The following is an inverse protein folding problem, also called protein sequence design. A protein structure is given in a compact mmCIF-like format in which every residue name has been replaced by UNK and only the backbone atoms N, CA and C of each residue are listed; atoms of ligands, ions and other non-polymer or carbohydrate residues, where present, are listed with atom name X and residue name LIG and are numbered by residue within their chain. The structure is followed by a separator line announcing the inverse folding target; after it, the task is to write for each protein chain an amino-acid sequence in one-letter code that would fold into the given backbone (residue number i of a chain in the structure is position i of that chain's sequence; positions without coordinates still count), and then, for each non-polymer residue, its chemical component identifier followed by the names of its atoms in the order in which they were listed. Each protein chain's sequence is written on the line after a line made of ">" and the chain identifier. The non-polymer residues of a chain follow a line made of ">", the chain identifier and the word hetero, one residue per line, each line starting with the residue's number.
data_IF_075192112934
#
_entry.id   IF_075192112934
#
_cell.length_a   1.000
_cell.length_b   1.000
_cell.length_c   1.000
_cell.angle_alpha   90.00
_cell.angle_beta   90.00
_cell.angle_gamma   90.00
#
_symmetry.space_group_name_H-M   'P 1'
#
loop_
_entity.id
_entity.type
_entity.pdbx_description
1 polymer ?
#
# COMPACT_ATOMS: atom_id res chain seq x y z
N UNK A 1 -10.56 18.72 10.68
CA UNK A 1 -11.55 17.98 9.80
C UNK A 1 -12.39 17.16 10.25
N UNK A 2 -13.20 16.45 9.80
CA UNK A 2 -14.45 15.12 10.02
C UNK A 2 -14.65 15.63 11.58
N UNK A 3 -14.35 15.99 12.18
CA UNK A 3 -15.07 16.19 13.49
C UNK A 3 -16.79 15.78 13.71
N UNK A 4 -17.52 15.87 12.98
CA UNK A 4 -19.17 16.44 12.58
C UNK A 4 -18.84 15.62 11.34
N UNK A 5 -18.61 15.05 10.70
CA UNK A 5 -18.72 14.50 9.46
C UNK A 5 -17.82 13.22 8.95
N UNK A 6 -17.96 11.56 9.73
CA UNK A 6 -16.78 11.26 9.04
C UNK A 6 -16.27 10.75 7.36
N UNK A 7 -17.00 11.37 6.14
CA UNK A 7 -16.85 11.34 5.41
C UNK A 7 -15.46 12.31 4.61
N UNK A 8 -15.29 12.88 5.76
CA UNK A 8 -14.26 14.48 5.88
C UNK A 8 -12.94 14.06 6.32
N UNK A 9 -13.07 13.15 7.34
CA UNK A 9 -12.04 12.37 7.80
C UNK A 9 -10.56 12.08 6.55
N UNK A 10 -9.48 12.64 6.67
CA UNK A 10 -8.81 12.34 6.07
C UNK A 10 -7.70 10.65 6.29
N UNK A 11 -7.85 9.94 5.19
CA UNK A 11 -8.24 8.19 5.57
C UNK A 11 -6.51 7.84 5.16
N UNK A 12 -6.28 7.92 6.53
CA UNK A 12 -4.34 6.97 6.26
C UNK A 12 -4.40 7.37 8.12
N UNK A 13 -3.61 6.04 8.36
CA UNK A 13 -2.55 5.73 9.26
C UNK A 13 -1.10 5.63 9.00
N UNK A 14 -0.09 5.57 10.18
CA UNK A 14 0.90 5.38 10.71
C UNK A 14 1.29 4.20 10.38
N UNK A 15 2.42 3.37 10.15
CA UNK A 15 3.24 2.06 10.21
C UNK A 15 4.31 1.80 9.88
N UNK A 16 4.80 2.47 9.00
CA UNK A 16 6.24 2.54 8.27
C UNK A 16 7.34 1.69 9.23
N UNK A 17 7.35 2.54 10.14
CA UNK A 17 8.63 2.21 11.15
C UNK A 17 7.97 0.91 12.40
N UNK A 18 6.60 1.11 12.29
CA UNK A 18 6.54 -0.12 13.50
C UNK A 18 6.30 -1.84 12.79
N UNK A 19 5.83 -1.49 11.13
CA UNK A 19 5.47 -2.79 10.31
C UNK A 19 6.21 -4.25 10.94
N UNK A 20 7.72 -3.97 10.89
CA UNK A 20 8.20 -5.25 11.04
C UNK A 20 8.39 -6.07 12.56
N UNK A 21 8.43 -4.80 13.61
CA UNK A 21 8.08 -5.20 14.98
C UNK A 21 7.02 -6.05 15.12
N UNK A 22 5.66 -5.20 14.89
CA UNK A 22 4.57 -5.35 15.47
C UNK A 22 3.82 -7.15 14.06
N UNK A 23 4.98 -7.63 12.94
CA UNK A 23 4.92 -8.29 12.21
C UNK A 23 5.55 -9.68 13.10
N UNK A 24 6.44 -9.24 13.80
CA UNK A 24 7.43 -10.39 14.19
C UNK A 24 6.78 -10.84 15.90
N UNK A 25 6.13 -9.62 16.74
CA UNK A 25 5.46 -10.23 17.68
C UNK A 25 4.16 -10.85 17.59
N UNK A 26 3.71 -10.34 16.45
CA UNK A 26 2.49 -11.06 16.23
C UNK A 26 2.52 -12.33 15.67
N UNK A 27 3.65 -12.41 14.70
CA UNK A 27 3.09 -13.16 14.06
C UNK A 27 4.33 -14.70 14.51
N UNK A 28 5.75 -13.84 14.20
CA UNK A 28 6.94 -14.92 14.94
C UNK A 28 7.17 -15.59 16.52
N UNK A 29 7.19 -14.09 17.03
CA UNK A 29 6.82 -14.82 18.74
C UNK A 29 5.46 -15.29 18.89
N UNK A 30 4.52 -15.19 18.57
CA UNK A 30 3.38 -15.86 19.15
C UNK A 30 3.46 -17.26 18.30
N UNK A 31 4.07 -17.68 17.78
CA UNK A 31 4.35 -18.88 17.02
C UNK A 31 2.96 -19.24 15.85
N UNK A 32 3.37 -18.30 14.93
CA UNK A 32 1.89 -18.55 14.10
C UNK A 32 2.48 -18.57 12.63
N UNK A 33 3.94 -18.19 12.71
CA UNK A 33 4.36 -18.02 11.55
C UNK A 33 6.13 -17.82 11.81
N UNK A 34 7.05 -18.41 11.14
CA UNK A 34 8.62 -18.85 11.50
C UNK A 34 8.74 -17.83 10.61
N UNK A 35 10.78 -17.81 11.46
CA UNK A 35 11.32 -16.31 10.69
C UNK A 35 11.48 -16.63 8.83
N UNK A 36 11.81 -17.78 8.37
CA UNK A 36 11.71 -17.61 7.33
C UNK A 36 10.70 -17.15 6.34
N UNK A 37 9.33 -17.37 6.80
CA UNK A 37 8.24 -16.63 6.24
C UNK A 37 8.02 -15.15 6.78
N UNK A 38 8.43 -14.69 7.61
CA UNK A 38 8.81 -13.48 8.39
C UNK A 38 9.43 -12.63 6.93
N UNK A 39 10.39 -13.22 6.42
CA UNK A 39 11.41 -12.51 5.73
C UNK A 39 10.76 -12.42 4.54
N UNK A 40 9.92 -14.03 3.96
CA UNK A 40 9.15 -13.65 2.82
C UNK A 40 8.10 -12.99 2.70
N UNK A 41 7.32 -12.54 3.42
CA UNK A 41 6.17 -11.83 3.47
C UNK A 41 6.91 -10.47 3.88
N UNK A 42 7.81 -9.69 4.59
CA UNK A 42 7.94 -8.85 4.84
C UNK A 42 9.35 -8.21 3.53
N UNK A 43 9.81 -8.67 3.14
CA UNK A 43 10.90 -8.59 1.74
C UNK A 43 10.86 -9.17 0.54
N UNK A 44 10.96 -10.89 0.69
CA UNK A 44 11.44 -11.33 -0.88
C UNK A 44 10.38 -11.53 -1.47
N UNK A 45 8.76 -11.82 -0.88
CA UNK A 45 7.77 -12.10 -2.44
C UNK A 45 7.18 -10.63 -2.86
N UNK A 46 7.96 -9.34 -2.11
CA UNK A 46 7.36 -8.02 -2.67
C UNK A 46 8.37 -8.07 -3.66
N UNK A 47 9.68 -8.24 -3.51
CA UNK A 47 10.59 -8.28 -4.50
C UNK A 47 10.27 -8.82 -5.58
N UNK A 48 9.98 -10.19 -5.34
CA UNK A 48 9.51 -11.15 -6.63
C UNK A 48 8.02 -10.22 -7.08
N UNK A 49 7.22 -9.56 -6.61
CA UNK A 49 6.28 -9.62 -7.47
C UNK A 49 6.77 -8.22 -8.06
N UNK A 50 7.14 -7.33 -7.87
CA UNK A 50 7.82 -6.40 -8.22
C UNK A 50 9.28 -6.06 -8.93
N UNK A 51 9.64 -7.45 -9.24
CA UNK A 51 10.13 -7.83 -10.40
C UNK A 51 11.79 -7.50 -9.81
N UNK A 52 12.06 -7.73 -9.12
CA UNK A 52 13.53 -6.92 -8.17
C UNK A 52 14.27 -7.92 -7.63
N UNK A 53 13.74 -9.31 -7.64
CA UNK A 53 14.81 -10.44 -6.95
C UNK A 53 14.90 -10.64 -8.12
N UNK A 54 16.55 -11.07 -7.87
CA UNK A 54 17.57 -11.02 -6.26
C UNK A 54 18.28 -10.08 -5.58
N UNK A 55 17.89 -8.60 -6.54
CA UNK A 55 18.73 -7.66 -6.47
C UNK A 55 18.33 -6.95 -5.04
N UNK A 56 16.73 -7.30 -4.78
CA UNK A 56 16.12 -6.69 -3.35
C UNK A 56 15.83 -8.20 -2.60
N UNK A 57 15.78 -8.34 -1.37
CA UNK A 57 14.52 -9.17 -0.25
C UNK A 57 15.49 -10.91 -0.83
N UNK A 58 17.27 -10.35 -0.80
CA UNK A 58 17.90 -11.73 -0.65
C UNK A 58 19.11 -10.93 -0.36
N UNK A 59 19.94 -12.49 0.64
CA UNK A 59 21.32 -12.08 1.14
C UNK A 59 21.85 -12.71 0.29
N UNK A 60 22.65 -12.70 -1.00
CA UNK A 60 23.22 -13.40 -2.32
C UNK A 60 24.69 -12.42 -2.56
N UNK A 61 25.07 -13.18 -2.84
CA UNK A 61 26.52 -12.35 -3.83
C UNK A 61 26.02 -11.84 -4.89
N UNK A 62 25.99 -10.14 -5.13
CA UNK A 62 25.56 -9.75 -6.17
C UNK A 62 24.08 -8.98 -5.75
N UNK A 63 23.41 -9.01 -4.99
CA UNK A 63 22.31 -8.48 -4.24
C UNK A 63 22.54 -7.00 -3.82
N UNK A 64 21.94 -5.88 -3.58
CA UNK A 64 22.01 -4.92 -3.29
C UNK A 64 22.18 -5.03 -1.02
N UNK A 65 23.20 -4.44 -0.59
CA UNK A 65 23.33 -4.41 0.95
C UNK A 65 22.51 -3.72 1.36
N UNK A 66 21.13 -4.20 1.12
CA UNK A 66 19.88 -3.72 2.12
C UNK A 66 19.67 -5.05 2.97
N UNK A 67 20.27 -4.68 4.18
CA UNK A 67 20.45 -5.53 5.66
C UNK A 67 19.96 -4.98 6.88
N UNK A 68 19.37 -5.67 7.35
CA UNK A 68 18.73 -5.40 9.10
C UNK A 68 19.66 -6.50 10.07
N UNK A 69 20.56 -5.77 10.77
CA UNK A 69 20.60 -6.89 11.88
C UNK A 69 19.59 -6.67 12.68
N UNK A 70 19.07 -7.95 13.15
CA UNK A 70 17.21 -8.04 13.65
C UNK A 70 18.06 -8.78 15.04
N UNK A 71 17.45 -7.95 16.31
CA UNK A 71 17.53 -8.71 17.61
C UNK A 71 16.02 -8.94 18.34
N UNK A 72 16.26 -10.86 18.04
CA UNK A 72 14.88 -11.20 18.35
C UNK A 72 14.60 -11.12 19.87
N UNK A 73 15.80 -10.46 20.89
CA UNK A 73 15.55 -11.04 22.07
C UNK A 73 15.64 -9.67 23.37
N UNK A 74 15.81 -8.38 21.74
CA UNK A 74 15.27 -7.22 22.50
C UNK A 74 14.14 -6.97 21.97
N UNK A 75 12.99 -6.10 23.28
CA UNK A 75 11.61 -5.36 23.28
C UNK A 75 12.15 -4.09 23.13
N UNK A 76 10.82 -3.84 22.75
CA UNK A 76 9.95 -2.16 23.03
C UNK A 76 8.85 -2.01 23.12
N UNK A 77 8.48 -0.82 23.83
CA UNK A 77 7.09 -0.45 23.71
C UNK A 77 7.07 0.49 22.99
N UNK A 78 6.40 0.55 21.66
CA UNK A 78 5.81 1.66 20.92
C UNK A 78 4.76 2.69 21.54
N UNK A 79 5.29 3.82 21.13
CA UNK A 79 5.01 4.92 21.38
C UNK A 79 5.28 6.03 20.20
N UNK A 80 4.36 7.06 20.01
CA UNK A 80 4.23 8.20 19.35
C UNK A 80 5.33 9.58 20.28
N UNK A 81 5.64 8.89 21.41
CA UNK A 81 7.32 10.10 21.85
C UNK A 81 8.26 9.37 21.18
N UNK A 82 8.72 8.31 20.98
CA UNK A 82 10.08 8.29 20.49
C UNK A 82 10.08 7.48 19.32
N UNK A 83 8.57 7.25 18.37
CA UNK A 83 8.59 6.91 17.24
C UNK A 83 9.56 8.26 15.99
N UNK A 84 10.17 7.83 15.05
CA UNK A 84 10.74 8.64 13.91
C UNK A 84 9.79 9.22 12.69
N UNK A 85 8.68 9.07 13.00
CA UNK A 85 7.33 9.36 12.37
C UNK A 85 7.03 11.13 12.65
N UNK A 86 6.58 11.81 11.42
CA UNK A 86 6.37 12.95 11.83
C UNK A 86 4.88 13.21 12.21
N UNK A 87 4.36 12.24 12.44
CA UNK A 87 2.40 12.43 13.16
C UNK A 87 2.60 12.71 14.73
N UNK A 88 1.70 13.02 15.08
CA UNK A 88 2.09 13.27 16.94
C UNK A 88 1.03 11.89 17.31
N UNK A 89 0.78 11.26 16.76
CA UNK A 89 0.23 9.63 17.16
C UNK A 89 0.74 8.40 16.90
N UNK A 90 0.56 7.44 17.61
CA UNK A 90 0.47 6.21 16.89
C UNK A 90 -0.48 4.85 16.95
N UNK A 91 -0.79 4.59 16.32
CA UNK A 91 -1.90 3.37 16.26
C UNK A 91 -1.93 2.52 17.06
N UNK A 92 -0.28 1.96 17.09
CA UNK A 92 0.32 0.67 18.27
C UNK A 92 0.60 1.15 19.68
N UNK A 93 0.03 2.44 20.27
CA UNK A 93 0.52 2.81 21.27
C UNK A 93 0.81 1.97 22.27
N UNK A 94 1.45 2.17 23.53
CA UNK A 94 2.10 0.95 24.33
C UNK A 94 2.14 -0.63 24.72
N UNK A 95 2.20 -0.78 22.53
CA UNK A 95 2.46 -2.11 22.24
C UNK A 95 3.68 -2.25 23.05
N UNK A 96 3.86 -3.35 23.66
CA UNK A 96 5.27 -4.07 23.65
C UNK A 96 5.36 -5.41 22.38
N UNK A 97 6.93 -5.41 21.91
CA UNK A 97 7.21 -5.92 20.55
C UNK A 97 8.29 -6.52 21.00
N UNK A 98 8.42 -7.92 20.69
CA UNK A 98 9.46 -8.52 20.48
C UNK A 98 10.37 -8.20 19.30
N UNK A 99 11.61 -8.20 19.16
CA UNK A 99 12.64 -8.02 17.84
C UNK A 99 12.61 -6.74 17.32
N UNK A 100 13.43 -6.69 17.38
CA UNK A 100 13.99 -5.09 17.24
C UNK A 100 15.21 -5.07 16.08
N UNK A 101 15.25 -3.68 14.95
CA UNK A 101 16.22 -3.65 14.34
C UNK A 101 17.34 -2.67 15.24
N UNK A 102 18.86 -3.49 15.22
CA UNK A 102 19.77 -2.95 15.93
C UNK A 102 20.51 -1.88 14.65
N UNK A 103 20.49 -2.53 13.63
CA UNK A 103 21.29 -2.20 12.69
C UNK A 103 20.99 -2.20 11.33
N UNK A 104 20.51 -0.85 10.41
CA UNK A 104 20.05 -1.13 9.29
C UNK A 104 20.83 -0.48 7.85
N UNK A 105 21.33 -1.33 7.31
CA UNK A 105 21.96 -1.21 6.22
C UNK A 105 21.42 -0.79 5.23
N UNK A 106 21.63 0.29 4.60
CA UNK A 106 21.02 0.48 3.19
C UNK A 106 21.98 0.52 2.11
N UNK A 107 21.94 0.11 1.00
CA UNK A 107 23.15 0.08 0.01
C UNK A 107 24.63 0.28 0.67
N UNK A 108 24.94 -1.44 1.30
CA UNK A 108 26.19 -1.04 2.21
C UNK A 108 26.61 0.39 2.87
N UNK A 109 25.40 1.07 3.60
CA UNK A 109 25.85 2.44 4.55
C UNK A 109 24.84 2.00 5.61
N UNK A 110 25.96 1.92 7.11
CA UNK A 110 24.68 1.87 8.13
C UNK A 110 23.85 3.24 8.26
N UNK A 111 22.53 3.10 7.97
CA UNK A 111 21.74 4.38 8.49
C UNK A 111 21.17 3.87 9.68
N UNK A 112 20.96 2.76 10.42
CA UNK A 112 20.34 2.85 11.40
C UNK A 112 21.39 2.09 12.53
N UNK A 113 22.12 3.04 13.64
CA UNK A 113 22.76 2.29 14.61
C UNK A 113 22.40 2.38 16.31
N UNK A 114 21.84 1.55 16.70
CA UNK A 114 21.41 1.53 18.08
C UNK A 114 20.31 2.36 18.68
N UNK A 115 19.25 2.57 18.04
CA UNK A 115 18.33 3.64 17.76
C UNK A 115 17.92 4.78 17.19
N UNK A 116 19.83 4.92 16.72
CA UNK A 116 20.24 6.24 16.51
C UNK A 116 20.06 6.02 14.85
N UNK A 117 19.24 7.46 14.03
CA UNK A 117 19.10 7.35 12.74
C UNK A 117 20.00 8.61 11.98
N UNK A 118 21.17 7.48 11.33
CA UNK A 118 22.04 7.99 10.81
C UNK A 118 21.90 8.59 9.16
N UNK A 119 21.21 8.86 8.85
CA UNK A 119 20.88 9.10 7.47
C UNK A 119 20.85 10.13 6.66
N UNK A 120 21.52 10.02 5.06
CA UNK A 120 21.88 11.30 4.59
C UNK A 120 20.61 11.66 3.46
N UNK A 121 19.64 13.27 3.58
CA UNK A 121 18.64 13.23 2.69
C UNK A 121 19.11 12.71 1.20
N UNK A 122 18.46 12.02 -0.02
CA UNK A 122 19.22 11.78 -1.20
C UNK A 122 19.53 10.76 -1.21
N UNK A 123 20.24 9.67 -0.53
CA UNK A 123 21.19 9.00 -0.51
C UNK A 123 20.28 7.74 -1.08
N UNK A 124 18.71 7.35 -1.09
CA UNK A 124 18.07 6.60 -1.65
C UNK A 124 17.64 6.85 -3.56
N UNK A 125 18.11 5.60 -4.31
CA UNK A 125 18.30 5.92 -5.49
C UNK A 125 16.21 5.34 -5.79
N UNK A 126 16.01 5.84 -6.83
CA UNK A 126 14.79 5.44 -7.92
C UNK A 126 15.38 3.76 -8.35
N UNK A 127 14.37 2.88 -8.24
CA UNK A 127 14.31 1.63 -8.82
C UNK A 127 13.92 1.25 -9.70
N UNK A 128 14.53 0.99 -11.18
CA UNK A 128 13.07 0.41 -12.17
C UNK A 128 12.60 -0.75 -11.72
N UNK A 129 11.59 -1.01 -11.88
CA UNK A 129 10.79 -2.60 -11.85
C UNK A 129 10.45 -2.77 -13.19
N UNK A 130 11.55 -3.57 -13.86
CA UNK A 130 10.98 -4.12 -14.81
C UNK A 130 9.67 -5.03 -15.30
N UNK A 131 9.07 -4.49 -16.43
CA UNK A 131 7.37 -5.46 -16.70
C UNK A 131 7.23 -6.64 -17.07
N UNK A 132 6.60 -7.26 -16.65
CA UNK A 132 5.90 -8.87 -16.87
C UNK A 132 6.94 -9.69 -15.90
N UNK A 133 6.67 -9.54 -14.27
CA UNK A 133 7.48 -9.83 -13.63
C UNK A 133 7.18 -11.35 -13.72
N UNK A 134 8.55 -12.57 -13.67
CA UNK A 134 7.80 -13.90 -13.85
C UNK A 134 7.27 -14.47 -12.71
N UNK A 135 7.41 -14.07 -11.28
CA UNK A 135 6.59 -14.58 -10.81
C UNK A 135 5.29 -14.49 -10.64
N UNK A 136 4.83 -13.51 -11.43
CA UNK A 136 3.20 -13.44 -11.55
C UNK A 136 2.73 -13.80 -12.69
N UNK A 137 3.95 -13.33 -13.99
CA UNK A 137 3.32 -13.95 -15.14
C UNK A 137 3.38 -14.79 -15.57
N UNK A 138 4.20 -15.89 -15.45
CA UNK A 138 4.36 -16.91 -15.92
C UNK A 138 3.09 -18.50 -15.44
N UNK A 139 2.86 -18.26 -16.52
CA UNK A 139 1.46 -19.35 -16.46
C UNK A 139 1.68 -21.04 -16.22
N UNK A 140 2.71 -21.11 -16.85
CA UNK A 140 3.38 -22.70 -16.61
C UNK A 140 3.25 -22.73 -15.27
N UNK A 141 4.16 -21.53 -14.36
CA UNK A 141 4.20 -21.59 -12.57
C UNK A 141 2.91 -21.67 -11.87
N UNK A 142 2.25 -20.53 -12.32
CA UNK A 142 0.99 -20.12 -12.24
C UNK A 142 0.09 -21.98 -12.03
N UNK A 143 0.27 -22.61 -12.74
CA UNK A 143 -0.51 -23.78 -12.87
C UNK A 143 -0.08 -24.84 -11.59
N UNK A 144 1.03 -24.49 -11.05
CA UNK A 144 2.13 -25.43 -10.00
C UNK A 144 1.92 -24.81 -9.29
N UNK A 145 1.16 -23.68 -8.62
CA UNK A 145 1.09 -22.86 -7.27
C UNK A 145 -0.29 -23.15 -6.94
N UNK A 146 -0.30 -24.36 -5.83
CA UNK A 146 -1.65 -24.86 -5.24
C UNK A 146 -1.98 -24.33 -3.96
N UNK A 147 -3.42 -23.11 -4.38
CA UNK A 147 -3.55 -22.04 -3.08
C UNK A 147 -3.67 -23.25 -1.72
N UNK A 148 -4.09 -24.22 -1.84
CA UNK A 148 -3.66 -25.40 -0.86
C UNK A 148 -2.75 -25.29 0.35
N UNK A 149 -1.33 -24.78 -0.10
CA UNK A 149 -0.05 -24.53 0.59
C UNK A 149 -0.02 -23.34 1.62
N UNK A 150 -0.93 -22.57 1.63
CA UNK A 150 -0.71 -20.70 1.84
C UNK A 150 -1.82 -21.28 3.50
N UNK A 151 -1.34 -22.32 3.73
CA UNK A 151 -2.14 -22.64 5.38
C UNK A 151 -4.01 -22.85 5.30
N UNK A 152 -3.69 -23.80 5.77
CA UNK A 152 -5.28 -24.42 5.74
C UNK A 152 -6.21 -23.20 6.22
N UNK A 153 -7.46 -23.27 5.11
CA UNK A 153 -8.93 -22.52 5.39
C UNK A 153 -9.23 -22.22 6.42
N UNK A 154 -9.45 -23.30 7.71
CA UNK A 154 -9.80 -23.67 8.91
C UNK A 154 -9.46 -22.77 9.80
N UNK A 155 -8.72 -21.89 9.66
CA UNK A 155 -8.24 -20.89 10.87
C UNK A 155 -9.87 -19.73 11.09
N UNK A 156 -10.98 -19.54 10.10
CA UNK A 156 -11.73 -19.08 10.84
C UNK A 156 -13.51 -19.86 10.22
N UNK A 157 -13.54 -20.83 11.07
CA UNK A 157 -14.57 -21.49 11.37
C UNK A 157 -14.78 -21.99 13.16
N UNK A 158 -14.92 -20.49 14.00
CA UNK A 158 -15.94 -20.26 14.98
C UNK A 158 -17.27 -20.48 14.57
N UNK A 159 -18.35 -22.07 14.95
CA UNK A 159 -19.17 -21.64 14.85
C UNK A 159 -20.13 -20.87 15.22
N UNK A 160 -20.89 -20.27 14.09
CA UNK A 160 -21.75 -19.00 14.12
C UNK A 160 -23.09 -19.83 13.54
N UNK A 161 -24.06 -20.37 14.48
CA UNK A 161 -24.99 -20.91 13.98
C UNK A 161 -26.06 -21.10 12.82
N UNK A 162 -26.46 -21.15 12.04
CA UNK A 162 -27.20 -21.26 10.54
C UNK A 162 -28.26 -21.18 11.11
N UNK A 163 -28.23 -19.83 10.43
CA UNK A 163 -29.97 -19.16 10.27
C UNK A 163 -30.10 -18.64 8.79
N UNK A 164 -31.24 -19.71 7.97
CA UNK A 164 -31.03 -19.55 6.61
C UNK A 164 -31.53 -18.54 5.90
N UNK A 165 -31.48 -18.47 4.36
CA UNK A 165 -32.26 -17.86 3.50
C UNK A 165 -31.55 -16.33 3.22
N UNK A 166 -30.64 -16.45 1.99
CA UNK A 166 -31.18 -15.07 0.95
C UNK A 166 -30.65 -15.56 -0.40
N UNK A 167 -31.47 -15.06 -1.54
CA UNK A 167 -31.22 -15.44 -2.95
C UNK A 167 -29.90 -14.60 -3.65
N UNK A 168 -29.43 -15.40 -4.27
CA UNK A 168 -28.33 -15.31 -5.09
C UNK A 168 -28.70 -14.49 -6.01
N UNK A 169 -28.00 -13.25 -6.14
CA UNK A 169 -27.83 -12.30 -7.35
C UNK A 169 -27.15 -12.65 -7.97
N UNK A 170 -27.50 -12.56 -9.57
CA UNK A 170 -26.29 -13.17 -10.88
C UNK A 170 -25.36 -11.74 -11.15
N UNK A 171 -24.02 -11.89 -11.18
CA UNK A 171 -23.16 -10.69 -11.79
C UNK A 171 -23.43 -10.15 -13.06
N UNK A 172 -23.67 -9.45 -13.55
CA UNK A 172 -23.42 -8.53 -14.83
C UNK A 172 -22.53 -8.81 -15.49
N UNK A 173 -23.19 -9.30 -16.46
CA UNK A 173 -21.90 -9.36 -17.84
C UNK A 173 -21.76 -8.40 -18.65
N UNK A 174 -20.88 -7.40 -19.12
CA UNK A 174 -20.80 -6.48 -20.20
C UNK A 174 -21.49 -6.73 -21.68
N UNK A 175 -22.73 -6.02 -22.47
CA UNK A 175 -22.45 -6.47 -23.62
C UNK A 175 -21.19 -4.97 -24.60
N UNK A 176 -21.05 -5.58 -25.58
CA UNK A 176 -20.61 -5.49 -26.53
C UNK A 176 -21.27 -4.03 -27.25
N UNK A 177 -20.90 -3.05 -27.31
CA UNK A 177 -21.43 -2.02 -28.19
C UNK A 177 -20.67 -0.90 -28.26
N UNK A 178 -19.82 -0.42 -29.72
CA UNK A 178 -19.18 0.45 -30.15
C UNK A 178 -19.90 1.79 -30.16
N UNK A 179 -19.44 2.74 -29.58
CA UNK A 179 -20.09 3.77 -30.47
C UNK A 179 -18.65 5.37 -29.82
N UNK A 180 -18.32 5.06 -31.02
CA UNK A 180 -17.12 6.92 -30.75
C UNK A 180 -17.81 7.89 -30.51
N UNK A 181 -17.12 8.56 -29.96
CA UNK A 181 -17.56 10.14 -29.62
C UNK A 181 -15.83 10.67 -30.36
N UNK A 182 -16.75 11.65 -30.97
CA UNK A 182 -15.38 12.68 -31.63
C UNK A 182 -14.67 13.57 -31.07
N UNK A 183 -13.38 13.18 -30.50
CA UNK A 183 -12.88 14.31 -30.14
C UNK A 183 -11.92 14.72 -31.72
N UNK A 184 -11.73 16.13 -31.85
CA UNK A 184 -11.22 17.06 -32.81
C UNK A 184 -10.22 17.17 -32.32
N UNK A 185 -9.06 16.51 -31.79
CA UNK A 185 -7.48 16.97 -31.40
C UNK A 185 -6.69 15.69 -32.16
N UNK A 186 -5.79 15.99 -32.95
CA UNK A 186 -4.93 15.24 -33.22
C UNK A 186 -3.75 14.42 -32.70
N UNK A 187 -3.14 13.38 -33.00
CA UNK A 187 -1.98 13.02 -32.26
C UNK A 187 -1.10 14.19 -31.85
N UNK A 188 -0.08 14.05 -30.60
CA UNK A 188 0.84 15.00 -30.33
C UNK A 188 2.14 14.54 -31.00
N UNK A 189 2.92 15.09 -31.67
CA UNK A 189 4.21 14.42 -31.79
C UNK A 189 5.28 14.76 -30.89
N UNK A 190 5.87 12.93 -30.80
CA UNK A 190 6.90 12.89 -30.34
C UNK A 190 7.86 13.67 -29.92
N UNK A 191 8.33 14.15 -28.57
CA UNK A 191 9.55 14.20 -28.28
C UNK A 191 10.18 15.89 -27.32
N UNK A 192 9.31 17.07 -27.22
CA UNK A 192 9.70 18.40 -26.71
C UNK A 192 8.70 18.58 -25.08
N UNK A 193 9.01 18.08 -24.19
CA UNK A 193 8.59 18.80 -22.81
C UNK A 193 8.85 20.07 -22.87
N UNK A 194 7.94 21.26 -23.13
CA UNK A 194 8.16 22.15 -22.86
C UNK A 194 7.74 23.13 -21.50
N UNK A 195 9.01 23.61 -20.57
CA UNK A 195 9.09 23.60 -19.51
C UNK A 195 8.11 24.98 -18.81
N UNK A 196 7.74 26.07 -20.11
CA UNK A 196 6.90 27.07 -19.39
C UNK A 196 5.14 26.77 -20.37
N UNK A 197 4.74 26.13 -20.01
CA UNK A 197 3.04 26.28 -20.19
C UNK A 197 2.73 25.11 -18.86
N UNK A 198 3.68 25.08 -17.43
CA UNK A 198 2.39 24.17 -16.44
C UNK A 198 1.75 25.55 -16.01
N UNK A 199 0.89 24.59 -15.41
CA UNK A 199 -0.53 24.97 -15.07
C UNK A 199 -0.69 25.06 -13.34
N UNK A 200 0.54 25.91 -12.85
CA UNK A 200 0.33 25.87 -11.82
C UNK A 200 0.32 27.53 -11.57
N UNK A 201 -0.02 28.22 -11.22
CA UNK A 201 0.09 30.03 -10.86
C UNK A 201 -0.69 30.05 -9.55
N UNK A 202 0.47 29.90 -8.36
CA UNK A 202 -0.15 30.46 -6.93
C UNK A 202 0.28 32.26 -7.03
N UNK A 203 -1.33 33.12 -6.93
CA UNK A 203 -1.13 34.12 -6.37
C UNK A 203 -2.23 34.65 -5.41
N UNK A 204 -2.17 34.68 -4.34
CA UNK A 204 -3.03 35.61 -3.36
C UNK A 204 -3.94 35.78 -2.91
N UNK A 205 -4.49 35.52 -1.50
CA UNK A 205 -6.03 35.89 -0.77
C UNK A 205 -6.40 37.50 -1.14
N UNK A 206 -7.75 36.67 -1.63
CA UNK A 206 -8.42 38.29 -1.26
C UNK A 206 -9.77 38.04 -1.42
N UNK A 207 -10.24 38.62 0.05
CA UNK A 207 -11.33 37.46 0.60
C UNK A 207 -12.18 39.11 -0.46
N UNK A 208 -13.66 38.52 -1.23
CA UNK A 208 -14.55 39.69 -1.53
C UNK A 208 -15.42 38.31 -2.33
N UNK A 209 -16.92 37.93 -1.51
CA UNK A 209 -18.21 37.45 -2.41
C UNK A 209 -18.26 36.81 -2.95
N UNK A 210 -19.10 35.59 -2.12
CA UNK A 210 -19.81 34.12 -2.77
C UNK A 210 -20.11 34.34 -4.46
N UNK A 211 -19.80 33.12 -5.02
CA UNK A 211 -20.28 32.90 -6.65
C UNK A 211 -21.47 31.62 -5.86
N UNK A 212 -22.59 31.55 -6.62
CA UNK A 212 -23.44 30.67 -6.71
C UNK A 212 -23.06 28.65 -7.06
N UNK A 213 -23.41 27.84 -6.25
CA UNK A 213 -23.77 26.59 -6.82
C UNK A 213 -24.67 26.43 -8.11
N UNK A 214 -23.74 25.49 -9.15
CA UNK A 214 -24.50 25.49 -9.97
C UNK A 214 -25.49 24.07 -9.38
N UNK A 215 -26.88 24.13 -9.08
CA UNK A 215 -27.62 22.99 -8.82
C UNK A 215 -28.11 22.23 -10.38
N UNK A 216 -27.84 20.91 -10.52
CA UNK A 216 -28.12 20.14 -11.35
C UNK A 216 -28.98 19.52 -11.23
N UNK A 217 -30.43 19.75 -11.74
CA UNK A 217 -31.68 19.40 -11.29
C UNK A 217 -31.92 18.74 -12.75
N UNK A 218 -32.27 17.79 -12.18
CA UNK A 218 -32.73 16.42 -13.25
C UNK A 218 -31.41 15.77 -13.92
N UNK A 219 -31.14 14.46 -14.46
CA UNK A 219 -30.35 13.87 -15.53
C UNK A 219 -31.38 13.90 -16.68
N UNK A 220 -30.33 14.12 -18.54
CA UNK A 220 -31.18 14.23 -19.22
C UNK A 220 -32.16 12.49 -19.81
N UNK A 221 -33.47 12.81 -19.47
CA UNK A 221 -34.06 11.38 -20.00
C UNK A 221 -35.60 11.70 -19.38
N UNK A 222 -36.77 11.90 -19.88
CA UNK A 222 -37.87 11.83 -20.45
C UNK A 222 -38.50 12.37 -18.56
N UNK A 223 -40.19 12.61 -18.84
CA UNK A 223 -41.06 13.08 -17.78
C UNK A 223 -41.63 11.76 -18.01
N UNK A 224 -41.89 11.01 -16.81
CA UNK A 224 -42.60 10.74 -16.34
C UNK A 224 -44.45 11.32 -16.38
N UNK A 225 -44.96 11.30 -16.98
CA UNK A 225 -46.54 11.31 -16.85
C UNK A 225 -47.39 10.45 -16.22
N UNK A 226 -47.80 11.39 -15.22
CA UNK A 226 -48.20 10.14 -13.81
C UNK A 226 -49.33 9.69 -15.07
N UNK A 227 -49.95 8.32 -14.13
CA UNK A 227 -51.74 7.88 -13.77
C UNK A 227 -52.13 6.90 -13.10
N UNK A 228 -52.67 7.02 -11.79
CA UNK A 228 -53.05 6.11 -10.72
C UNK A 228 -52.15 5.27 -10.22
#
# INVERSE_FOLDING_TARGET
>A
MGLNDFSKIPNGVNGVEDRMSVIWEKGVHSGLIDACRFVAITSTTAAKIFNLYPRKGCIALGSDADIVIWNPNKTRTISAKTHHQAVDFNIFEGMECHGVPEYVIVNGRVCVDDEQVKVVQGHGNYIECPVFPPFVYDIENASKLKPSDNGDANWVTQPTQKENDRKVCPTPTLPESSVSTPSCKGPRPEGQRNLQDSTFSISEDLDVARRACIKVQNPPGGKSSGFW
#
